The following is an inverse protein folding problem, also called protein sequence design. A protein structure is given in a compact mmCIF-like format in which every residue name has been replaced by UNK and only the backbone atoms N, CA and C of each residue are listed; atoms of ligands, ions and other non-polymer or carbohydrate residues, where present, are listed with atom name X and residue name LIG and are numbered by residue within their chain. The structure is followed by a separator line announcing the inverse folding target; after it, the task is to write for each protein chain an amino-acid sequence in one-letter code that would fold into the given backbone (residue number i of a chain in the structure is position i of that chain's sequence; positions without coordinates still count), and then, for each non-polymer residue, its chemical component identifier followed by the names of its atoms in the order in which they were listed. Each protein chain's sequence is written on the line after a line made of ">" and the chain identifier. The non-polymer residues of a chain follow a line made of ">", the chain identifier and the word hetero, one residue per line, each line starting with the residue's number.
data_IF_759913534147
#
_entry.id   IF_759913534147
#
_cell.length_a   1.000
_cell.length_b   1.000
_cell.length_c   1.000
_cell.angle_alpha   90.00
_cell.angle_beta   90.00
_cell.angle_gamma   90.00
#
_symmetry.space_group_name_H-M   'P 1'
#
loop_
_entity.id
_entity.type
_entity.pdbx_description
1 polymer ?
#
# COMPACT_ATOMS: atom_id res chain seq x y z
N UNK A 1 -1.87 14.64 0.95
CA UNK A 1 -2.72 13.50 1.47
C UNK A 1 -1.76 13.55 2.68
N UNK A 2 -2.58 12.92 3.58
CA UNK A 2 -2.23 13.16 5.79
C UNK A 2 -2.08 11.69 5.90
N UNK A 3 -1.14 11.63 6.19
CA UNK A 3 -0.94 9.89 7.29
C UNK A 3 -0.55 9.82 8.46
N UNK A 4 -1.02 11.17 9.28
CA UNK A 4 -1.10 10.81 10.68
C UNK A 4 -1.63 10.38 11.45
N UNK A 5 -2.94 9.74 11.08
CA UNK A 5 -3.62 9.04 11.42
C UNK A 5 -3.71 7.47 10.84
N UNK A 6 -3.99 6.48 11.91
CA UNK A 6 -4.31 5.37 10.53
C UNK A 6 -5.85 5.10 9.94
N UNK A 7 -6.46 6.16 10.03
CA UNK A 7 -7.94 6.03 9.33
C UNK A 7 -7.42 6.63 7.80
N UNK A 8 -6.62 8.08 8.17
CA UNK A 8 -6.14 8.91 7.08
C UNK A 8 -5.22 7.86 6.47
N UNK A 9 -4.00 7.54 6.92
CA UNK A 9 -3.67 6.53 6.16
C UNK A 9 -4.07 5.40 4.85
N UNK A 10 -5.07 4.81 5.61
CA UNK A 10 -5.34 3.65 4.69
C UNK A 10 -6.08 4.44 3.74
N UNK A 11 -6.94 5.41 3.79
CA UNK A 11 -7.92 6.34 2.97
C UNK A 11 -6.68 6.60 1.59
N UNK A 12 -5.73 7.25 1.96
CA UNK A 12 -4.94 8.12 1.52
C UNK A 12 -4.20 7.36 0.79
N UNK A 13 -3.34 5.70 1.18
CA UNK A 13 -2.90 4.87 0.20
C UNK A 13 -3.48 4.39 -0.47
N UNK A 14 -4.61 4.16 -0.58
CA UNK A 14 -5.56 3.57 -1.47
C UNK A 14 -5.86 5.03 -2.58
N UNK A 15 -6.74 6.10 -2.04
CA UNK A 15 -6.16 7.29 -2.94
C UNK A 15 -5.19 7.46 -4.27
N UNK A 16 -4.10 7.30 -3.34
CA UNK A 16 -2.90 7.58 -4.21
C UNK A 16 -2.69 7.24 -5.27
N UNK A 17 -2.78 5.21 -5.37
CA UNK A 17 -2.54 4.15 -6.01
C UNK A 17 -3.78 4.58 -7.56
N UNK A 18 -5.23 5.15 -6.86
CA UNK A 18 -6.31 5.49 -7.64
C UNK A 18 -5.99 6.21 -8.44
N UNK A 19 -5.51 7.54 -7.66
CA UNK A 19 -4.74 8.50 -8.70
C UNK A 19 -3.55 8.69 -9.79
N UNK A 20 -2.72 7.63 -9.76
CA UNK A 20 -1.52 6.91 -10.32
C UNK A 20 -2.45 6.51 -11.39
N UNK A 21 -3.24 5.01 -11.24
CA UNK A 21 -4.08 5.10 -12.37
C UNK A 21 -5.00 5.69 -13.23
N UNK A 22 -5.53 6.51 -12.66
CA UNK A 22 -5.94 7.81 -13.38
C UNK A 22 -5.30 8.34 -14.39
N UNK A 23 -4.32 9.14 -13.58
CA UNK A 23 -2.90 9.72 -14.52
C UNK A 23 -2.54 8.80 -15.70
N UNK A 24 -1.82 7.37 -15.98
CA UNK A 24 -1.73 6.75 -16.68
C UNK A 24 -2.69 7.19 -17.77
N UNK A 25 -4.24 7.42 -17.35
CA UNK A 25 -5.28 7.46 -18.65
C UNK A 25 -5.68 5.65 -19.10
N UNK A 26 -5.63 4.98 -18.00
CA UNK A 26 -6.04 3.82 -18.59
C UNK A 26 -7.48 3.52 -17.91
N UNK A 27 -8.16 3.65 -18.61
CA UNK A 27 -9.48 3.57 -17.92
C UNK A 27 -9.55 1.38 -17.50
N UNK A 28 -9.01 0.98 -17.77
CA UNK A 28 -8.76 -0.39 -17.57
C UNK A 28 -8.26 -0.57 -16.34
N UNK A 29 -6.75 0.35 -16.38
CA UNK A 29 -5.94 0.05 -14.51
C UNK A 29 -6.99 0.77 -13.56
N UNK A 30 -7.74 1.52 -14.19
CA UNK A 30 -8.64 2.51 -13.07
C UNK A 30 -9.55 0.93 -12.46
N UNK A 31 -10.56 0.69 -12.96
CA UNK A 31 -11.21 -0.45 -12.74
C UNK A 31 -10.53 -1.54 -12.15
N UNK A 32 -9.21 -1.84 -12.34
CA UNK A 32 -8.62 -3.07 -11.75
C UNK A 32 -8.08 -2.88 -10.43
N UNK A 33 -7.32 -1.30 -9.91
CA UNK A 33 -7.86 -0.53 -8.79
C UNK A 33 -8.57 -0.34 -8.10
N UNK A 34 -9.86 -0.12 -8.68
CA UNK A 34 -11.06 -0.17 -8.01
C UNK A 34 -11.52 -1.12 -7.64
N UNK A 35 -11.48 -2.52 -8.30
CA UNK A 35 -11.34 -4.14 -8.00
C UNK A 35 -10.74 -4.48 -6.80
N UNK A 36 -9.61 -4.29 -6.96
CA UNK A 36 -8.12 -4.60 -5.82
C UNK A 36 -8.49 -4.18 -4.58
N UNK A 37 -9.13 -2.82 -4.32
CA UNK A 37 -9.26 -1.69 -3.13
C UNK A 37 -10.35 -2.50 -2.62
N UNK A 38 -11.49 -2.56 -3.39
CA UNK A 38 -12.67 -3.16 -3.11
C UNK A 38 -13.01 -4.56 -2.45
N UNK A 39 -12.19 -5.51 -2.97
CA UNK A 39 -12.01 -7.27 -2.19
C UNK A 39 -10.77 -7.15 -1.46
N UNK A 40 -9.22 -6.41 -1.63
CA UNK A 40 -8.14 -6.47 -0.36
C UNK A 40 -7.99 -5.37 0.12
N UNK A 41 -8.86 -3.93 -0.13
CA UNK A 41 -8.50 -3.12 0.63
C UNK A 41 -8.28 -2.98 2.28
N UNK A 42 -9.13 -3.34 2.81
CA UNK A 42 -9.01 -3.24 4.55
C UNK A 42 -8.01 -4.15 4.71
N UNK A 43 -7.76 -5.32 4.18
CA UNK A 43 -6.20 -6.40 4.81
C UNK A 43 -4.81 -5.83 4.09
N UNK A 44 -5.03 -5.51 2.93
CA UNK A 44 -3.72 -4.73 2.22
C UNK A 44 -3.34 -3.71 3.22
N UNK A 45 -4.37 -2.92 4.09
CA UNK A 45 -3.87 -1.61 4.49
C UNK A 45 -4.10 -1.73 5.77
N UNK A 46 -4.15 -2.77 7.23
CA UNK A 46 -4.39 -3.23 7.91
C UNK A 46 -2.87 -2.83 8.78
N UNK A 47 -2.40 -3.19 8.25
CA UNK A 47 -0.70 -3.04 8.83
C UNK A 47 -0.43 -1.49 9.21
N UNK A 48 -1.23 -0.51 8.09
CA UNK A 48 -0.95 1.49 8.74
C UNK A 48 -1.30 1.78 9.98
N UNK A 49 -1.85 0.70 10.92
CA UNK A 49 -1.83 1.01 11.99
C UNK A 49 -1.04 1.63 13.11
N UNK A 50 0.32 0.24 12.51
CA UNK A 50 1.80 0.61 13.20
C UNK A 50 2.30 1.89 12.79
N UNK A 51 3.00 1.84 12.87
CA UNK A 51 3.96 3.43 12.72
C UNK A 51 5.02 2.73 12.04
N UNK A 52 5.69 2.27 12.08
CA UNK A 52 7.14 1.45 11.30
C UNK A 52 6.27 1.25 9.96
N UNK A 53 5.57 0.40 9.55
CA UNK A 53 4.93 -0.10 8.43
C UNK A 53 3.98 1.05 7.53
N UNK A 54 3.95 2.12 8.52
CA UNK A 54 3.24 3.38 8.20
C UNK A 54 4.19 4.66 7.44
N UNK A 55 5.26 4.36 7.83
CA UNK A 55 5.88 5.38 7.69
C UNK A 55 7.18 4.59 6.48
N UNK A 56 7.49 3.51 5.81
CA UNK A 56 7.76 3.15 4.97
C UNK A 56 6.74 3.06 4.06
N UNK A 57 5.19 2.95 3.94
CA UNK A 57 4.50 3.20 2.82
C UNK A 57 3.92 4.35 2.55
N UNK A 58 4.41 5.47 3.55
CA UNK A 58 4.75 6.92 2.95
C UNK A 58 5.70 7.26 2.59
N UNK A 59 6.77 6.96 2.79
CA UNK A 59 8.57 6.62 1.90
C UNK A 59 8.45 6.34 0.47
N UNK A 60 7.73 5.24 0.54
CA UNK A 60 7.69 4.29 -0.77
C UNK A 60 6.53 4.91 -1.92
N UNK A 61 5.74 5.76 -1.41
CA UNK A 61 4.61 6.46 -2.38
C UNK A 61 5.35 8.12 -2.45
N UNK A 62 6.20 8.13 -1.67
CA UNK A 62 6.95 9.53 -2.11
C UNK A 62 8.05 9.55 -3.52
N UNK A 63 8.75 8.61 -2.77
CA UNK A 63 9.37 7.68 -4.03
C UNK A 63 8.59 7.79 -5.29
N UNK A 64 8.19 7.31 -5.26
CA UNK A 64 6.85 7.21 -6.58
C UNK A 64 6.63 8.15 -7.33
N UNK A 65 5.64 9.21 -6.44
CA UNK A 65 5.67 10.69 -7.07
C UNK A 65 6.54 11.55 -7.44
N UNK A 66 7.96 11.43 -6.73
CA UNK A 66 9.55 12.04 -7.05
C UNK A 66 9.45 11.13 -8.57
N UNK A 67 9.83 10.12 -8.84
CA UNK A 67 9.75 9.37 -9.78
C UNK A 67 9.31 9.62 -11.11
N UNK A 68 7.93 9.64 -10.66
CA UNK A 68 6.54 10.07 -11.85
C UNK A 68 7.02 11.64 -12.60
N UNK A 69 7.11 12.55 -11.65
CA UNK A 69 7.59 13.90 -11.92
C UNK A 69 9.13 13.84 -12.38
N UNK A 70 9.74 12.96 -12.37
CA UNK A 70 10.83 13.09 -13.34
C UNK A 70 10.87 12.58 -14.15
N UNK A 71 9.36 11.56 -14.43
CA UNK A 71 9.96 10.95 -15.69
C UNK A 71 10.73 10.22 -15.52
N UNK A 72 11.22 9.29 -14.73
CA UNK A 72 12.18 8.04 -14.34
C UNK A 72 11.06 6.63 -14.07
N UNK A 73 10.44 6.15 -15.04
CA UNK A 73 10.16 4.89 -15.05
C UNK A 73 10.77 3.78 -14.71
N UNK A 74 12.16 3.59 -14.43
CA UNK A 74 12.80 2.29 -13.62
C UNK A 74 12.51 2.62 -12.24
N UNK A 75 12.78 3.99 -11.85
CA UNK A 75 12.77 4.07 -10.25
C UNK A 75 10.97 3.97 -9.78
N UNK A 76 10.04 5.00 -10.53
CA UNK A 76 8.68 4.63 -10.05
C UNK A 76 8.49 3.25 -10.05
N UNK A 77 9.22 2.56 -11.17
CA UNK A 77 8.50 0.83 -10.82
C UNK A 77 9.20 0.28 -9.26
N UNK A 78 10.57 0.40 -9.60
CA UNK A 78 10.89 -0.08 -8.17
C UNK A 78 10.41 0.43 -7.05
N UNK A 79 9.89 1.34 -6.29
CA UNK A 79 9.34 2.51 -5.86
C UNK A 79 7.19 1.94 -5.48
N UNK A 80 7.29 0.97 -6.74
CA UNK A 80 5.68 0.70 -6.99
C UNK A 80 6.36 -0.77 -6.04
N UNK A 81 7.29 -1.31 -6.39
CA UNK A 81 7.23 -2.52 -6.10
C UNK A 81 7.40 -3.19 -4.34
N UNK A 82 8.69 -1.95 -4.07
CA UNK A 82 8.41 -1.63 -2.36
C UNK A 82 7.58 -1.26 -1.56
N UNK A 83 6.84 -0.17 -2.37
CA UNK A 83 5.31 -0.40 -1.24
C UNK A 83 4.39 -1.52 -1.19
N UNK A 84 4.70 -2.54 -2.62
CA UNK A 84 3.64 -3.80 -2.37
C UNK A 84 4.68 -4.63 -1.49
N UNK A 85 6.00 -4.89 -1.23
CA UNK A 85 6.82 -5.67 -0.76
C UNK A 85 6.78 -5.23 0.67
N UNK A 86 6.87 -4.30 1.13
CA UNK A 86 6.94 -3.49 2.48
C UNK A 86 4.89 -4.13 2.91
N UNK A 87 4.24 -3.95 2.25
CA UNK A 87 2.60 -4.58 2.86
C UNK A 87 2.46 -5.60 2.93
N UNK A 88 2.75 -6.63 1.94
CA UNK A 88 2.31 -7.74 1.84
C UNK A 88 3.65 -8.81 2.83
N UNK A 89 4.99 -8.11 3.29
CA UNK A 89 5.66 -8.52 4.20
C UNK A 89 5.15 -8.60 5.62
N UNK A 90 4.33 -7.57 5.47
CA UNK A 90 4.15 -7.04 7.25
C UNK A 90 2.66 -8.23 7.74
N UNK A 91 1.91 -8.48 6.26
CA UNK A 91 0.87 -9.23 6.00
C UNK A 91 1.12 -10.46 6.24
N UNK A 92 2.13 -11.07 6.11
CA UNK A 92 3.36 -12.32 6.00
C UNK A 92 3.35 -12.89 7.44
N UNK A 93 3.72 -11.55 7.87
CA UNK A 93 4.47 -11.87 9.80
C UNK A 93 3.31 -11.54 10.59
N UNK A 94 2.58 -10.83 10.48
CA UNK A 94 1.07 -10.70 10.78
C UNK A 94 0.73 -12.28 11.04
N UNK A 95 0.37 -12.39 10.11
CA UNK A 95 -0.19 -14.17 9.90
C UNK A 95 0.49 -15.19 10.57
N UNK A 96 1.51 -15.05 10.03
CA UNK A 96 2.53 -15.85 11.46
C UNK A 96 2.32 -15.59 12.62
N UNK A 97 2.11 -14.40 13.24
CA UNK A 97 2.29 -14.27 15.02
C UNK A 97 0.88 -14.73 15.11
N UNK A 98 -0.12 -14.80 14.46
CA UNK A 98 -1.67 -15.21 14.61
C UNK A 98 -1.37 -16.91 14.66
N UNK A 99 -0.77 -17.38 13.78
CA UNK A 99 -0.41 -18.72 13.73
C UNK A 99 -0.13 -19.53 14.73
N UNK A 100 1.18 -18.53 15.36
CA UNK A 100 1.93 -18.60 16.06
C UNK A 100 1.42 -18.66 17.65
N UNK A 101 0.51 -17.64 18.13
CA UNK A 101 -0.46 -17.85 19.46
C UNK A 101 -1.61 -18.25 19.32
N UNK A 102 -2.07 -18.64 18.55
CA UNK A 102 -3.72 -19.69 18.19
C UNK A 102 -3.40 -21.10 17.92
N UNK A 103 -2.27 -21.43 18.23
CA UNK A 103 -1.69 -22.54 18.77
C UNK A 103 -2.12 -23.27 20.47
N UNK A 104 -2.74 -22.12 21.44
CA UNK A 104 -2.83 -22.09 22.66
C UNK A 104 -4.25 -21.81 23.09
N UNK A 105 -5.23 -22.27 22.38
CA UNK A 105 -6.82 -22.88 23.17
C UNK A 105 -7.74 -23.72 22.64
N UNK A 106 -7.23 -24.66 22.94
CA UNK A 106 -7.31 -25.99 23.21
C UNK A 106 -7.69 -26.93 24.25
#
# INVERSE_FOLDING_TARGET
>A
ASFTTPADARRNAGGFLLELAVLSQSARLVREQIRLQAEYGPLLWIGLHDDAPRERAVVAMRAVAAAVAERDRAVAREAVTELVASVTEWLLAAKARLERGGGSDA
#
